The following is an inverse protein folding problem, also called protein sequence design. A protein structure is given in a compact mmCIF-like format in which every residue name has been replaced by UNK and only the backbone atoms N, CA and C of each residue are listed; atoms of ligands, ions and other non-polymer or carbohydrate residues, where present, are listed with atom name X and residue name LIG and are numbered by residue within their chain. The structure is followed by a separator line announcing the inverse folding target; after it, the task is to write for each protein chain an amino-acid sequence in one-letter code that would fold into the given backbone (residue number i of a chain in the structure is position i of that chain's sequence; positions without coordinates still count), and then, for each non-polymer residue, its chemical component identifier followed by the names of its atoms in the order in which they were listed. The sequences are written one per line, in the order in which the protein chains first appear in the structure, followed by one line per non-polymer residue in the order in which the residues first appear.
data_IF_679794825426
#
_entry.id   IF_679794825426
#
_cell.length_a   1.000
_cell.length_b   1.000
_cell.length_c   1.000
_cell.angle_alpha   90.00
_cell.angle_beta   90.00
_cell.angle_gamma   90.00
#
_symmetry.space_group_name_H-M   'P 1'
#
loop_
_entity.id
_entity.type
_entity.pdbx_description
1 polymer ?
#
# COMPACT_ATOMS: atom_id res chain seq x y z
N UNK A 1 -52.90 -13.56 -39.35
CA UNK A 1 -52.01 -13.87 -40.40
C UNK A 1 -50.37 -13.53 -39.62
N UNK A 2 -50.13 -12.81 -39.28
CA UNK A 2 -49.26 -11.97 -38.80
C UNK A 2 -48.45 -12.28 -37.58
N UNK A 3 -49.56 -12.62 -36.58
CA UNK A 3 -49.22 -12.96 -34.90
C UNK A 3 -48.81 -14.67 -35.20
N UNK A 4 -49.15 -15.12 -36.09
CA UNK A 4 -48.44 -16.32 -36.05
C UNK A 4 -47.25 -16.55 -36.69
N UNK A 5 -46.94 -15.56 -37.15
CA UNK A 5 -45.08 -15.40 -37.80
C UNK A 5 -44.23 -14.78 -37.04
N UNK A 6 -45.02 -13.66 -36.30
CA UNK A 6 -44.09 -13.19 -35.07
C UNK A 6 -44.44 -13.63 -33.59
N UNK A 7 -44.99 -14.77 -33.59
CA UNK A 7 -45.50 -15.80 -32.48
C UNK A 7 -43.75 -16.36 -32.18
N UNK A 8 -43.72 -17.15 -33.42
CA UNK A 8 -42.15 -17.52 -33.22
C UNK A 8 -41.12 -17.20 -33.15
N UNK A 9 -40.82 -15.78 -33.67
CA UNK A 9 -39.88 -14.92 -33.86
C UNK A 9 -39.78 -13.61 -32.65
N UNK A 10 -41.09 -13.52 -31.40
CA UNK A 10 -41.46 -13.50 -30.27
C UNK A 10 -40.30 -14.15 -29.63
N UNK A 11 -40.80 -15.74 -29.29
CA UNK A 11 -40.62 -16.34 -28.82
C UNK A 11 -38.91 -16.70 -28.81
N UNK A 12 -38.34 -16.86 -30.40
CA UNK A 12 -36.72 -16.94 -31.06
C UNK A 12 -36.28 -15.67 -30.09
N UNK A 13 -36.66 -14.75 -29.94
CA UNK A 13 -36.28 -12.98 -29.86
C UNK A 13 -36.18 -13.31 -28.29
N UNK A 14 -37.08 -13.60 -27.20
CA UNK A 14 -37.29 -13.33 -26.19
C UNK A 14 -36.25 -14.54 -25.66
N UNK A 15 -36.25 -15.95 -26.16
CA UNK A 15 -34.87 -16.39 -25.54
C UNK A 15 -34.05 -16.13 -25.64
N UNK A 16 -33.63 -15.59 -27.01
CA UNK A 16 -32.06 -15.20 -27.21
C UNK A 16 -31.88 -14.08 -26.53
N UNK A 17 -33.10 -13.03 -26.17
CA UNK A 17 -32.47 -12.41 -24.97
C UNK A 17 -32.30 -12.63 -23.28
N UNK A 18 -32.63 -13.96 -23.16
CA UNK A 18 -32.79 -14.27 -22.00
C UNK A 18 -31.88 -14.89 -21.65
N UNK A 19 -30.83 -15.74 -22.46
CA UNK A 19 -29.62 -16.17 -22.91
C UNK A 19 -28.72 -15.23 -22.81
N UNK A 20 -28.53 -13.58 -23.49
CA UNK A 20 -27.92 -12.77 -23.34
C UNK A 20 -27.93 -12.37 -22.60
N UNK A 21 -28.73 -11.82 -21.26
CA UNK A 21 -28.92 -11.36 -20.33
C UNK A 21 -28.30 -12.23 -19.38
N UNK A 22 -28.67 -13.54 -19.25
CA UNK A 22 -27.65 -14.36 -18.43
C UNK A 22 -26.37 -14.77 -18.45
N UNK A 23 -25.78 -14.39 -19.53
CA UNK A 23 -24.45 -14.59 -20.16
C UNK A 23 -24.09 -13.07 -19.71
N UNK A 24 -24.54 -11.84 -19.86
CA UNK A 24 -24.10 -10.46 -19.43
C UNK A 24 -24.10 -10.70 -17.26
N UNK A 25 -25.26 -11.25 -17.28
CA UNK A 25 -25.06 -11.37 -15.59
C UNK A 25 -23.87 -12.11 -15.24
N UNK A 26 -23.51 -13.27 -16.21
CA UNK A 26 -22.78 -13.82 -15.54
C UNK A 26 -21.12 -13.09 -15.27
N UNK A 27 -21.10 -12.56 -16.41
CA UNK A 27 -20.41 -11.43 -17.14
C UNK A 27 -19.67 -10.81 -15.87
N UNK A 28 -21.05 -9.89 -15.34
CA UNK A 28 -20.84 -9.03 -14.69
C UNK A 28 -20.72 -9.58 -13.22
N UNK A 29 -20.76 -10.79 -12.82
CA UNK A 29 -20.82 -11.38 -11.55
C UNK A 29 -18.78 -12.14 -11.30
N UNK A 30 -18.69 -12.18 -12.60
CA UNK A 30 -16.83 -12.45 -12.68
C UNK A 30 -16.11 -11.15 -12.27
N UNK A 31 -16.67 -10.17 -13.17
CA UNK A 31 -15.91 -8.97 -12.97
C UNK A 31 -15.93 -8.63 -11.41
N UNK A 32 -17.09 -8.38 -10.96
CA UNK A 32 -16.98 -7.83 -9.52
C UNK A 32 -16.93 -8.89 -8.74
N UNK A 33 -17.01 -9.67 -9.08
CA UNK A 33 -15.66 -10.65 -7.86
C UNK A 33 -14.30 -10.73 -8.43
N UNK A 34 -13.86 -10.30 -9.47
CA UNK A 34 -12.33 -10.33 -9.58
C UNK A 34 -12.03 -8.96 -8.95
N UNK A 35 -13.31 -7.78 -9.01
CA UNK A 35 -12.90 -6.28 -8.71
C UNK A 35 -12.35 -6.51 -7.39
N UNK A 36 -13.48 -7.42 -6.63
CA UNK A 36 -13.80 -7.27 -5.21
C UNK A 36 -12.63 -8.18 -4.57
N UNK A 37 -11.91 -9.19 -4.80
CA UNK A 37 -10.37 -9.86 -4.83
C UNK A 37 -9.82 -9.08 -4.69
N UNK A 38 -9.32 -8.39 -6.08
CA UNK A 38 -8.19 -7.41 -6.39
C UNK A 38 -8.14 -5.99 -5.40
N UNK A 39 -9.18 -5.60 -4.79
CA UNK A 39 -9.53 -4.40 -3.96
C UNK A 39 -8.92 -5.35 -2.47
N UNK A 40 -9.30 -6.31 -1.85
CA UNK A 40 -8.78 -6.85 -0.90
C UNK A 40 -7.76 -7.01 -0.77
N UNK A 41 -6.97 -7.76 -1.85
CA UNK A 41 -5.22 -7.61 -1.67
C UNK A 41 -4.66 -6.69 -1.54
N UNK A 42 -5.25 -5.44 -2.35
CA UNK A 42 -4.57 -4.29 -2.19
C UNK A 42 -4.51 -3.59 -0.63
N UNK A 43 -5.89 -3.53 -0.37
CA UNK A 43 -5.88 -3.00 1.08
C UNK A 43 -5.44 -3.75 1.88
N UNK A 44 -4.98 -5.21 1.75
CA UNK A 44 -4.16 -6.11 3.19
C UNK A 44 -2.44 -5.85 2.46
N UNK A 45 -2.62 -5.30 1.35
CA UNK A 45 -1.22 -5.18 1.35
C UNK A 45 -0.51 -3.41 1.73
N UNK A 46 -2.07 -2.77 1.29
CA UNK A 46 -1.71 -1.49 1.99
C UNK A 46 -1.57 -1.46 3.43
N UNK A 47 -2.43 -2.40 4.25
CA UNK A 47 -2.45 -1.91 5.70
C UNK A 47 -1.34 -2.66 6.18
N UNK A 48 -0.52 -4.01 5.82
CA UNK A 48 0.67 -3.95 5.75
C UNK A 48 1.84 -3.14 6.07
N UNK A 49 1.89 -2.31 4.48
CA UNK A 49 2.97 -1.58 3.87
C UNK A 49 2.89 -0.63 5.45
N UNK A 50 1.46 0.30 5.59
CA UNK A 50 1.30 1.12 7.16
C UNK A 50 1.69 0.81 8.48
N UNK A 51 1.06 -0.50 8.62
CA UNK A 51 1.86 -0.82 9.52
C UNK A 51 3.75 -1.02 9.88
N UNK A 52 4.25 -1.71 8.72
CA UNK A 52 5.23 -1.52 8.55
C UNK A 52 5.97 -0.09 9.02
N UNK A 53 5.98 0.24 8.22
CA UNK A 53 6.12 2.13 8.19
C UNK A 53 6.02 2.13 9.45
N UNK A 54 5.03 2.33 10.00
CA UNK A 54 4.72 2.38 11.24
C UNK A 54 5.87 1.73 12.57
N UNK A 55 5.98 1.01 12.71
CA UNK A 55 6.87 0.43 12.84
C UNK A 55 8.73 0.77 12.87
N UNK A 56 8.79 1.20 11.76
CA UNK A 56 9.64 2.11 11.68
C UNK A 56 9.64 3.02 12.13
N UNK A 57 8.78 4.00 11.78
CA UNK A 57 8.91 5.19 12.21
C UNK A 57 9.28 5.58 13.65
N UNK A 58 8.39 4.55 14.74
CA UNK A 58 8.63 4.03 16.60
C UNK A 58 9.60 3.73 16.61
N UNK A 59 10.63 3.04 15.88
CA UNK A 59 11.46 2.54 16.36
C UNK A 59 12.67 3.23 15.68
N UNK A 60 12.45 4.38 15.07
CA UNK A 60 13.41 5.49 14.60
C UNK A 60 13.51 6.80 15.39
N UNK A 61 12.12 7.01 15.91
CA UNK A 61 11.72 7.77 17.43
C UNK A 61 12.48 7.30 18.80
N UNK A 62 12.34 6.06 18.98
CA UNK A 62 13.01 5.24 19.84
C UNK A 62 14.42 5.40 19.92
N UNK A 63 15.30 5.22 18.41
CA UNK A 63 16.76 5.79 18.33
C UNK A 63 17.09 7.09 18.54
N UNK A 64 16.27 7.76 18.22
CA UNK A 64 16.15 9.03 18.64
C UNK A 64 16.38 10.01 19.91
N UNK A 65 15.70 8.81 20.68
CA UNK A 65 15.26 9.52 22.09
C UNK A 65 16.86 8.94 22.87
N UNK A 66 16.92 7.46 22.05
CA UNK A 66 18.45 7.41 22.90
C UNK A 66 19.85 8.34 22.52
N UNK A 67 19.66 8.78 21.38
CA UNK A 67 20.60 9.84 21.15
C UNK A 67 21.12 10.96 21.79
N UNK A 68 19.37 11.65 21.89
CA UNK A 68 19.11 12.73 22.93
C UNK A 68 19.66 12.42 24.22
N UNK A 69 19.52 11.19 25.03
CA UNK A 69 19.75 10.63 26.31
C UNK A 69 21.16 10.07 26.00
N UNK A 70 21.44 10.06 25.30
CA UNK A 70 23.11 10.09 25.48
C UNK A 70 23.79 8.80 25.04
N UNK A 71 22.81 7.63 24.84
CA UNK A 71 23.19 6.72 24.50
C UNK A 71 23.58 6.81 22.77
N UNK A 72 24.74 6.36 21.97
CA UNK A 72 24.66 6.40 20.92
C UNK A 72 24.56 4.77 20.69
N UNK A 73 23.88 4.28 19.63
CA UNK A 73 23.53 3.08 19.47
C UNK A 73 25.30 2.87 18.10
N UNK A 74 25.52 1.81 18.25
CA UNK A 74 26.20 1.24 17.25
C UNK A 74 26.14 1.52 15.57
N UNK A 75 24.84 1.27 15.42
CA UNK A 75 24.39 1.52 13.79
C UNK A 75 23.89 2.85 13.70
N UNK A 76 24.09 4.36 14.71
CA UNK A 76 24.08 5.50 14.04
C UNK A 76 25.41 5.72 13.77
N UNK A 77 25.35 6.37 12.66
CA UNK A 77 26.48 7.13 11.89
C UNK A 77 26.72 8.53 12.37
N UNK A 78 27.66 9.25 13.09
CA UNK A 78 27.83 10.38 13.96
C UNK A 78 28.88 11.18 12.97
N UNK A 79 28.70 12.29 11.90
CA UNK A 79 29.23 12.85 11.56
C UNK A 79 29.41 14.32 12.00
N UNK A 80 30.31 14.74 12.22
CA UNK A 80 30.06 16.13 13.58
C UNK A 80 28.87 16.38 14.14
N UNK A 81 28.59 17.15 13.66
CA UNK A 81 27.23 17.47 14.53
C UNK A 81 25.75 16.97 13.86
N UNK A 82 25.78 15.56 12.86
CA UNK A 82 24.99 14.62 12.12
C UNK A 82 24.82 13.64 12.69
N UNK A 83 23.92 13.22 12.63
CA UNK A 83 23.22 11.37 13.54
C UNK A 83 22.57 11.13 12.16
N UNK A 84 23.27 9.90 11.70
CA UNK A 84 22.14 9.21 10.64
C UNK A 84 22.17 7.66 10.79
N UNK A 85 20.77 7.43 10.51
CA UNK A 85 20.75 5.80 10.68
C UNK A 85 19.23 5.80 9.78
N UNK A 86 19.67 4.33 9.86
CA UNK A 86 18.06 3.49 8.82
C UNK A 86 17.31 2.57 9.56
N UNK A 87 16.25 2.90 10.01
CA UNK A 87 15.32 1.84 10.53
C UNK A 87 14.85 1.07 8.78
N UNK A 88 14.70 -0.19 8.61
CA UNK A 88 13.73 -1.14 7.93
C UNK A 88 13.21 -1.44 7.72
N UNK A 89 11.80 -0.75 6.87
CA UNK A 89 10.65 -0.99 6.17
C UNK A 89 10.20 -2.14 6.09
N UNK A 90 10.52 -2.53 4.97
CA UNK A 90 10.24 -3.41 3.83
C UNK A 90 11.76 -4.02 3.62
N UNK A 91 11.62 -5.66 2.82
CA UNK A 91 12.85 -5.42 1.87
C UNK A 91 13.04 -4.56 1.08
N UNK A 92 12.57 -3.84 0.39
CA UNK A 92 12.72 -2.78 -0.49
C UNK A 92 13.12 -1.16 -0.27
N UNK A 93 12.70 -1.31 0.69
CA UNK A 93 12.57 0.68 1.88
C UNK A 93 12.97 0.71 3.26
N UNK A 94 13.70 1.45 3.33
CA UNK A 94 14.23 1.43 4.64
C UNK A 94 13.83 3.50 4.96
N UNK A 95 13.69 3.57 6.34
CA UNK A 95 13.39 4.84 6.43
C UNK A 95 14.45 5.42 6.94
N UNK A 96 15.49 6.26 6.39
CA UNK A 96 16.50 7.35 6.34
C UNK A 96 15.99 8.52 6.97
N UNK A 97 17.20 8.77 8.54
CA UNK A 97 16.86 9.76 9.15
C UNK A 97 18.06 10.41 9.59
N UNK A 98 18.02 11.33 9.31
CA UNK A 98 19.37 12.27 9.67
C UNK A 98 18.66 13.23 10.77
N UNK A 99 19.58 13.52 11.65
CA UNK A 99 19.48 14.50 12.95
C UNK A 99 20.14 15.46 13.20
N UNK A 100 20.06 16.45 13.20
CA UNK A 100 21.63 17.71 13.34
C UNK A 100 21.26 17.93 15.16
N UNK A 101 22.64 18.18 16.01
CA UNK A 101 22.24 18.80 17.19
C UNK A 101 23.41 20.15 16.84
N UNK A 102 22.62 21.04 17.02
CA UNK A 102 23.13 22.16 17.06
C UNK A 102 23.08 23.54 18.40
N UNK A 103 24.23 23.81 18.71
CA UNK A 103 24.05 24.29 20.11
C UNK A 103 22.89 23.73 20.80
N UNK A 104 22.52 22.91 21.13
CA UNK A 104 22.18 21.97 22.29
C UNK A 104 20.75 21.73 21.63
N UNK A 105 20.91 22.48 20.29
CA UNK A 105 19.15 21.74 20.16
C UNK A 105 19.16 20.64 19.13
N UNK A 106 17.82 20.73 18.46
CA UNK A 106 17.76 18.93 18.10
C UNK A 106 17.13 19.38 16.73
N UNK A 107 17.72 19.21 15.42
CA UNK A 107 17.02 19.34 14.57
C UNK A 107 17.00 18.16 13.39
N UNK A 108 15.70 17.89 13.11
CA UNK A 108 15.61 16.64 12.15
C UNK A 108 15.86 17.17 10.74
N UNK A 109 17.10 16.60 9.87
CA UNK A 109 17.23 17.07 8.59
C UNK A 109 16.37 16.53 7.57
N UNK A 110 16.36 15.12 7.91
CA UNK A 110 15.67 14.28 6.81
C UNK A 110 15.09 12.90 7.62
N UNK A 111 13.75 12.70 7.34
CA UNK A 111 12.95 11.73 7.67
C UNK A 111 12.25 11.52 6.44
N UNK A 112 12.68 10.23 5.65
CA UNK A 112 12.30 9.76 4.40
C UNK A 112 12.50 8.52 4.89
N UNK A 113 11.27 7.85 3.56
CA UNK A 113 11.86 6.39 3.13
C UNK A 113 12.47 6.39 2.02
N UNK A 114 13.48 5.55 1.64
CA UNK A 114 14.95 5.41 0.36
C UNK A 114 14.69 4.53 0.26
N UNK A 115 14.97 3.79 -1.10
CA UNK A 115 15.00 2.57 -1.28
C UNK A 115 15.90 2.14 -1.25
N UNK A 116 16.14 0.48 -0.52
CA UNK A 116 17.03 -0.31 -0.22
C UNK A 116 17.57 -1.06 -1.20
N UNK A 117 17.02 -0.76 -2.43
CA UNK A 117 17.04 -1.63 -4.01
C UNK A 117 18.56 -0.60 -4.41
N UNK A 118 19.53 -0.80 -4.72
CA UNK A 118 20.86 -0.11 -5.40
C UNK A 118 20.60 -0.48 -7.13
#
# INVERSE_FOLDING_TARGET
MKKKHSFPTIFGSSSLLVIFAVLCLTVFCLLTLSTAKAELRLSEVSAKATVDYYKADAEAENIFAMIRSGNLPEYVSFDGNTYSYTCPISQTLNLYVEIASIDGEWEVVCWQPVSSIR
#
